data_IF_402324837321
#
_entry.id   IF_402324837321
#
_cell.length_a   1.000
_cell.length_b   1.000
_cell.length_c   1.000
_cell.angle_alpha   90.00
_cell.angle_beta   90.00
_cell.angle_gamma   90.00
#
_symmetry.space_group_name_H-M   'P 1'
#
loop_
_entity.id
_entity.type
_entity.pdbx_description
1 polymer ?
#
# COMPACT_ATOMS: atom_id res chain seq x y z
N UNK A 1 -18.54 37.91 3.04
CA UNK A 1 -17.23 36.56 2.71
C UNK A 1 -16.42 36.62 3.93
N UNK A 2 -16.64 35.58 4.80
CA UNK A 2 -15.48 35.81 5.54
C UNK A 2 -14.57 35.06 5.04
N UNK A 3 -13.01 36.17 5.30
CA UNK A 3 -11.75 35.63 4.59
C UNK A 3 -11.51 34.42 6.17
N UNK A 4 -11.24 33.39 5.61
CA UNK A 4 -10.45 32.56 6.31
C UNK A 4 -9.09 32.28 6.36
N UNK A 5 -8.88 33.89 6.69
CA UNK A 5 -7.06 33.85 6.74
C UNK A 5 -6.30 32.72 7.43
N UNK A 6 -6.84 31.67 7.71
CA UNK A 6 -5.98 30.41 8.60
C UNK A 6 -6.06 29.69 8.09
N UNK A 7 -6.26 29.28 6.47
CA UNK A 7 -6.57 27.92 5.68
C UNK A 7 -5.03 28.27 4.65
N UNK A 8 -4.66 27.85 4.51
CA UNK A 8 -3.42 27.74 3.25
C UNK A 8 -3.25 26.71 2.52
N UNK A 9 -3.48 26.61 1.22
CA UNK A 9 -3.92 25.39 0.34
C UNK A 9 -3.01 25.47 -0.80
N UNK A 10 -2.23 24.46 -0.82
CA UNK A 10 -0.81 23.82 -1.70
C UNK A 10 -1.53 22.92 -2.77
N UNK A 11 -0.80 22.44 -3.77
CA UNK A 11 -0.91 21.60 -5.04
C UNK A 11 -0.09 20.53 -3.98
N UNK A 12 -0.06 19.39 -4.27
CA UNK A 12 0.46 18.14 -3.88
C UNK A 12 0.93 17.37 -5.42
N UNK A 13 2.12 17.00 -5.72
CA UNK A 13 2.05 15.93 -6.51
C UNK A 13 3.07 14.72 -5.98
N UNK A 14 2.06 13.77 -6.32
CA UNK A 14 3.10 12.59 -6.05
C UNK A 14 3.41 11.71 -7.46
N UNK A 15 4.56 11.71 -7.86
CA UNK A 15 5.28 11.15 -8.93
C UNK A 15 5.51 9.33 -8.01
N UNK A 16 4.81 8.95 -9.06
CA UNK A 16 5.01 7.08 -8.66
C UNK A 16 6.48 6.48 -8.98
N UNK A 17 7.74 6.33 -8.03
CA UNK A 17 8.88 5.65 -8.85
C UNK A 17 8.74 4.35 -9.08
N UNK A 18 8.06 3.92 -8.27
CA UNK A 18 7.72 2.44 -8.58
C UNK A 18 6.13 2.24 -7.76
N UNK A 19 5.69 0.45 -8.60
CA UNK A 19 4.17 0.20 -8.38
C UNK A 19 3.96 0.39 -7.39
N UNK A 20 2.31 1.24 -7.41
CA UNK A 20 1.34 1.72 -5.81
C UNK A 20 0.09 0.78 -6.13
N UNK A 21 -0.27 0.76 -5.38
CA UNK A 21 -1.50 -0.12 -4.78
C UNK A 21 -2.61 0.54 -3.93
N UNK A 22 -3.59 1.24 -4.51
CA UNK A 22 -4.28 2.04 -3.91
C UNK A 22 -5.55 1.21 -3.57
N UNK A 23 -5.57 0.20 -2.58
CA UNK A 23 -6.98 -0.85 -2.65
C UNK A 23 -8.36 -0.54 -2.47
N UNK A 24 -9.29 -0.69 -2.80
CA UNK A 24 -11.02 -0.65 -2.94
C UNK A 24 -11.52 -1.18 -2.08
N UNK A 25 -10.58 -2.63 -1.51
CA UNK A 25 -11.42 -3.70 -1.11
C UNK A 25 -11.84 -4.85 -1.34
N UNK A 26 -11.73 -4.61 -3.12
CA UNK A 26 -12.54 -5.46 -4.02
C UNK A 26 -11.47 -6.59 -4.44
N UNK A 27 -11.94 -7.75 -5.10
CA UNK A 27 -11.18 -8.22 -5.78
C UNK A 27 -11.66 -9.08 -7.15
N UNK A 28 -11.52 -10.01 -8.07
CA UNK A 28 -11.75 -10.23 -9.02
C UNK A 28 -11.59 -11.23 -9.17
N UNK A 29 -12.30 -12.53 -8.89
CA UNK A 29 -12.08 -14.15 -9.09
C UNK A 29 -11.76 -14.51 -10.46
N UNK A 30 -10.35 -15.59 -10.45
CA UNK A 30 -10.16 -16.33 -11.86
C UNK A 30 -11.36 -16.37 -13.18
N UNK A 31 -12.27 -16.09 -12.80
CA UNK A 31 -13.71 -16.83 -13.52
C UNK A 31 -14.56 -15.35 -14.01
N UNK A 32 -13.62 -14.27 -13.53
CA UNK A 32 -14.72 -12.97 -13.44
C UNK A 32 -13.86 -11.93 -14.37
N UNK A 33 -12.53 -12.55 -15.08
CA UNK A 33 -11.93 -12.49 -16.20
C UNK A 33 -11.33 -12.58 -17.24
N UNK A 34 -10.75 -12.31 -18.19
CA UNK A 34 -10.46 -12.83 -19.81
C UNK A 34 -9.12 -12.47 -19.80
N UNK A 35 -8.09 -13.43 -19.84
CA UNK A 35 -6.55 -13.05 -19.98
C UNK A 35 -6.03 -13.33 -21.63
N UNK A 36 -6.13 -12.14 -22.56
CA UNK A 36 -5.58 -12.26 -23.59
C UNK A 36 -3.75 -12.39 -23.35
N UNK A 37 -3.29 -13.98 -23.39
CA UNK A 37 -1.91 -14.10 -23.73
C UNK A 37 -1.01 -13.60 -24.60
N UNK A 38 -1.94 -12.98 -25.77
CA UNK A 38 -1.16 -12.27 -26.88
C UNK A 38 -0.98 -11.05 -26.95
N UNK A 39 -1.80 -10.15 -26.07
CA UNK A 39 -1.73 -8.88 -26.41
C UNK A 39 -1.08 -8.74 -24.96
N UNK A 40 -1.27 -9.60 -23.90
CA UNK A 40 -0.78 -9.30 -22.37
C UNK A 40 -1.74 -8.61 -21.61
N UNK A 41 -3.06 -8.96 -22.19
CA UNK A 41 -3.82 -8.01 -21.46
C UNK A 41 -5.29 -8.61 -20.66
N UNK A 42 -5.65 -8.30 -19.62
CA UNK A 42 -6.58 -8.97 -19.09
C UNK A 42 -7.60 -7.63 -19.17
N UNK A 43 -9.15 -8.61 -19.36
CA UNK A 43 -10.12 -8.18 -19.70
C UNK A 43 -10.71 -8.20 -18.67
N UNK A 44 -11.30 -7.08 -17.59
CA UNK A 44 -11.80 -7.34 -16.55
C UNK A 44 -13.71 -7.43 -16.94
N UNK A 45 -13.93 -8.23 -16.85
CA UNK A 45 -15.59 -8.11 -17.68
C UNK A 45 -16.79 -7.25 -16.73
N UNK A 46 -17.22 -6.74 -17.21
CA UNK A 46 -18.96 -6.00 -16.92
C UNK A 46 -19.81 -7.36 -16.65
N UNK A 47 -20.06 -7.88 -15.41
CA UNK A 47 -20.03 -9.04 -15.27
C UNK A 47 -21.92 -9.18 -15.54
N UNK A 48 -22.78 -8.02 -15.47
CA UNK A 48 -24.34 -7.73 -16.38
C UNK A 48 -24.38 -8.30 -17.68
N UNK A 49 -23.13 -7.53 -18.26
CA UNK A 49 -22.77 -7.76 -19.90
C UNK A 49 -22.46 -9.30 -20.37
N UNK A 50 -21.87 -9.29 -19.23
CA UNK A 50 -21.68 -11.08 -19.86
C UNK A 50 -22.44 -12.04 -19.25
N UNK A 51 -23.07 -11.79 -18.38
CA UNK A 51 -24.69 -13.06 -17.80
C UNK A 51 -24.94 -12.84 -19.25
N UNK A 52 -25.42 -11.24 -20.07
CA UNK A 52 -26.90 -11.43 -20.67
C UNK A 52 -25.81 -11.59 -21.97
N UNK A 53 -25.07 -11.79 -22.25
CA UNK A 53 -24.18 -12.66 -23.38
C UNK A 53 -24.39 -14.30 -23.18
N UNK A 54 -24.13 -14.85 -22.08
CA UNK A 54 -24.71 -16.42 -21.46
C UNK A 54 -25.97 -16.62 -21.71
N UNK A 55 -26.62 -15.63 -21.55
CA UNK A 55 -28.31 -16.25 -21.20
C UNK A 55 -28.77 -15.67 -22.92
N UNK A 56 -28.48 -15.10 -23.48
CA UNK A 56 -29.04 -14.83 -25.07
C UNK A 56 -28.06 -15.64 -25.89
N UNK A 57 -27.17 -16.46 -25.43
CA UNK A 57 -26.70 -17.94 -26.22
C UNK A 57 -26.99 -19.15 -26.04
N UNK A 58 -28.00 -19.19 -24.74
CA UNK A 58 -28.19 -19.94 -24.16
C UNK A 58 -27.44 -20.58 -23.51
N UNK A 59 -26.42 -20.36 -22.80
CA UNK A 59 -25.09 -21.30 -22.79
C UNK A 59 -25.27 -20.66 -21.16
N UNK A 60 -25.42 -21.02 -20.53
CA UNK A 60 -26.37 -20.59 -18.28
C UNK A 60 -26.10 -22.03 -18.28
N UNK A 61 -26.37 -22.99 -18.59
CA UNK A 61 -26.14 -24.51 -18.00
C UNK A 61 -24.75 -24.68 -18.40
N UNK A 62 -24.32 -24.48 -19.12
CA UNK A 62 -23.18 -24.79 -19.72
C UNK A 62 -22.17 -24.12 -18.90
N UNK A 63 -22.38 -22.79 -18.32
CA UNK A 63 -21.68 -21.86 -17.55
C UNK A 63 -21.73 -22.71 -16.12
N UNK A 64 -22.62 -22.47 -15.76
CA UNK A 64 -22.95 -23.58 -14.48
C UNK A 64 -22.04 -24.68 -14.21
N UNK A 65 -22.16 -25.62 -14.81
CA UNK A 65 -21.24 -26.71 -14.98
C UNK A 65 -19.77 -26.85 -15.17
N UNK A 66 -19.39 -25.15 -15.87
CA UNK A 66 -18.62 -24.64 -15.83
C UNK A 66 -17.67 -24.22 -14.35
N UNK A 67 -18.56 -23.68 -13.44
CA UNK A 67 -18.47 -23.05 -12.48
C UNK A 67 -18.47 -24.63 -11.35
N UNK A 68 -19.72 -25.01 -11.67
CA UNK A 68 -19.51 -26.56 -10.11
C UNK A 68 -18.35 -27.43 -10.40
N UNK A 69 -18.11 -27.66 -11.33
CA UNK A 69 -16.90 -28.42 -11.82
C UNK A 69 -15.66 -28.95 -10.75
N UNK A 70 -15.78 -27.50 -10.56
CA UNK A 70 -14.46 -27.17 -9.44
C UNK A 70 -12.98 -27.23 -9.98
N UNK A 71 -13.08 -27.51 -11.42
CA UNK A 71 -11.91 -27.58 -12.10
C UNK A 71 -10.63 -26.43 -11.44
N UNK A 72 -9.98 -26.40 -11.17
CA UNK A 72 -8.88 -25.29 -10.63
C UNK A 72 -8.39 -24.94 -11.87
N UNK A 73 -8.54 -25.26 -12.96
CA UNK A 73 -8.17 -24.88 -13.82
C UNK A 73 -9.12 -24.43 -15.53
N UNK A 74 -10.44 -24.45 -14.89
CA UNK A 74 -11.04 -23.88 -15.86
C UNK A 74 -10.93 -22.14 -16.04
N UNK A 75 -10.24 -21.57 -17.06
CA UNK A 75 -10.30 -20.16 -17.53
C UNK A 75 -11.54 -20.17 -18.63
N UNK A 76 -11.77 -18.46 -18.14
CA UNK A 76 -12.54 -18.06 -19.32
C UNK A 76 -12.32 -18.19 -20.97
N UNK A 77 -11.23 -17.81 -20.80
CA UNK A 77 -10.32 -18.33 -22.36
C UNK A 77 -11.37 -19.63 -22.79
N UNK A 78 -10.92 -20.88 -21.86
CA UNK A 78 -11.22 -22.10 -22.89
C UNK A 78 -13.10 -22.04 -23.04
N UNK A 79 -13.90 -21.82 -21.94
CA UNK A 79 -14.65 -21.48 -22.16
C UNK A 79 -15.41 -20.40 -23.43
N UNK A 80 -14.99 -19.35 -24.01
CA UNK A 80 -15.22 -18.88 -24.57
C UNK A 80 -14.77 -19.52 -25.91
N UNK A 81 -13.31 -20.18 -26.09
CA UNK A 81 -13.11 -20.93 -27.48
C UNK A 81 -14.17 -22.42 -27.43
N UNK A 82 -14.41 -23.21 -26.66
CA UNK A 82 -15.38 -23.91 -26.52
C UNK A 82 -16.78 -23.59 -27.03
N UNK A 83 -17.28 -22.87 -27.08
CA UNK A 83 -18.94 -22.41 -27.14
C UNK A 83 -18.32 -21.09 -28.22
N UNK A 84 -17.32 -20.87 -28.87
CA UNK A 84 -17.02 -20.00 -29.87
C UNK A 84 -17.43 -18.21 -29.81
N UNK A 85 -17.26 -17.98 -28.68
CA UNK A 85 -17.43 -16.57 -28.46
C UNK A 85 -16.47 -15.65 -29.05
N UNK A 86 -16.97 -14.79 -29.65
CA UNK A 86 -15.67 -14.11 -30.58
C UNK A 86 -15.07 -13.02 -29.96
N UNK A 87 -13.88 -12.57 -30.37
CA UNK A 87 -13.28 -11.25 -29.94
C UNK A 87 -13.68 -9.95 -29.64
N UNK A 88 -15.14 -10.03 -31.02
CA UNK A 88 -15.63 -8.92 -30.77
C UNK A 88 -16.82 -8.88 -29.76
N UNK A 89 -17.24 -10.16 -29.27
CA UNK A 89 -18.49 -10.44 -28.28
C UNK A 89 -17.66 -10.60 -26.78
N UNK A 90 -16.35 -10.69 -26.83
CA UNK A 90 -15.36 -10.15 -25.31
C UNK A 90 -15.30 -8.79 -25.00
N UNK A 91 -15.01 -8.01 -26.59
CA UNK A 91 -14.90 -6.72 -26.66
C UNK A 91 -15.87 -5.78 -25.75
N UNK A 92 -17.34 -6.28 -25.87
CA UNK A 92 -18.67 -6.07 -25.92
C UNK A 92 -18.86 -6.48 -24.13
N UNK A 93 -18.39 -7.32 -23.76
CA UNK A 93 -18.83 -7.63 -22.60
C UNK A 93 -17.43 -7.34 -21.55
N UNK A 94 -16.47 -6.68 -21.96
CA UNK A 94 -15.32 -5.83 -21.27
C UNK A 94 -16.00 -4.72 -20.64
N UNK A 95 -15.86 -4.25 -19.34
CA UNK A 95 -15.68 -3.26 -18.72
C UNK A 95 -14.39 -2.67 -18.88
N UNK A 96 -13.27 -3.11 -18.81
CA UNK A 96 -11.99 -2.19 -18.96
C UNK A 96 -10.71 -3.18 -18.99
N UNK A 97 -9.45 -2.73 -19.43
CA UNK A 97 -8.88 -3.61 -20.21
C UNK A 97 -7.59 -3.05 -18.96
N UNK A 98 -6.44 -4.15 -18.38
CA UNK A 98 -5.57 -3.53 -18.06
C UNK A 98 -4.30 -4.71 -18.69
N UNK A 99 -2.73 -3.99 -18.60
CA UNK A 99 -1.92 -4.30 -19.03
C UNK A 99 -1.54 -5.48 -18.14
N UNK A 100 -1.14 -6.35 -18.07
CA UNK A 100 -0.91 -7.95 -17.31
C UNK A 100 0.34 -7.92 -16.73
N UNK A 101 1.22 -6.98 -17.42
CA UNK A 101 3.23 -6.67 -17.46
C UNK A 101 3.68 -8.52 -17.47
N UNK A 102 3.94 -8.52 -15.69
CA UNK A 102 5.18 -9.35 -15.95
C UNK A 102 4.66 -10.47 -14.65
N UNK A 103 3.05 -10.01 -14.33
CA UNK A 103 2.30 -10.71 -13.37
C UNK A 103 1.52 -11.54 -13.75
N UNK A 104 0.85 -12.07 -14.92
CA UNK A 104 0.40 -13.14 -15.38
C UNK A 104 1.39 -13.95 -16.79
N UNK A 105 1.69 -15.35 -16.72
CA UNK A 105 2.47 -15.77 -17.52
C UNK A 105 1.51 -16.64 -17.91
N UNK A 106 1.69 -17.42 -19.19
CA UNK A 106 0.60 -19.03 -19.87
C UNK A 106 0.96 -19.77 -18.60
N UNK A 107 2.19 -19.86 -18.52
CA UNK A 107 2.98 -21.16 -17.74
C UNK A 107 2.48 -21.29 -16.04
N UNK A 108 2.06 -20.10 -15.48
CA UNK A 108 0.90 -19.47 -13.89
C UNK A 108 -0.21 -19.82 -14.08
N UNK A 109 -0.80 -20.82 -13.28
CA UNK A 109 -2.31 -20.44 -13.00
C UNK A 109 -3.02 -18.73 -12.94
N UNK A 110 -4.10 -18.63 -13.14
CA UNK A 110 -4.53 -17.49 -13.31
C UNK A 110 -4.95 -17.27 -11.68
N UNK A 111 -4.59 -16.20 -11.20
CA UNK A 111 -5.10 -15.66 -9.93
C UNK A 111 -6.24 -14.58 -9.31
N UNK A 112 -6.37 -14.32 -8.09
CA UNK A 112 -7.08 -13.74 -8.04
C UNK A 112 -6.76 -12.40 -7.85
N UNK A 113 -7.24 -11.00 -8.52
CA UNK A 113 -6.37 -9.34 -8.68
C UNK A 113 -7.57 -8.69 -7.73
N UNK A 114 -6.59 -7.98 -6.66
CA UNK A 114 -7.01 -7.11 -5.92
C UNK A 114 -6.83 -5.49 -6.98
N UNK A 115 -8.22 -5.04 -6.65
CA UNK A 115 -9.04 -3.97 -7.41
C UNK A 115 -8.20 -2.78 -7.13
N UNK A 116 -7.86 -1.83 -7.53
CA UNK A 116 -7.37 -0.41 -7.68
C UNK A 116 -8.82 0.73 -6.95
N UNK A 117 -8.28 1.31 -6.13
CA UNK A 117 -9.75 2.47 -5.78
C UNK A 117 -9.83 3.51 -7.43
N UNK A 118 -11.45 3.13 -7.77
CA UNK A 118 -12.05 3.84 -8.88
C UNK A 118 -13.31 4.82 -8.24
N UNK A 119 -13.21 5.76 -9.38
CA UNK A 119 -14.61 6.41 -9.26
C UNK A 119 -15.99 6.02 -9.65
N UNK A 120 -17.11 6.60 -9.68
CA UNK A 120 -18.28 5.91 -9.92
C UNK A 120 -18.01 6.06 -11.72
N UNK A 121 -17.37 6.89 -12.19
CA UNK A 121 -16.75 6.79 -13.92
C UNK A 121 -15.60 6.03 -14.06
N UNK A 122 -15.54 5.12 -13.45
CA UNK A 122 -14.72 3.76 -13.38
C UNK A 122 -12.62 4.29 -13.61
N UNK A 123 -13.01 5.53 -13.05
CA UNK A 123 -11.02 5.90 -13.42
C UNK A 123 -10.64 6.19 -11.85
N UNK A 124 -9.23 5.48 -12.16
CA UNK A 124 -8.32 5.43 -11.04
C UNK A 124 -7.95 6.74 -10.51
N UNK A 125 -8.24 6.53 -8.98
CA UNK A 125 -7.59 7.56 -7.95
C UNK A 125 -6.96 7.13 -6.59
N UNK A 126 -5.99 8.06 -5.96
CA UNK A 126 -5.81 7.84 -4.56
C UNK A 126 -6.53 8.47 -3.73
N UNK A 127 -7.25 7.61 -2.11
CA UNK A 127 -7.84 8.32 -1.63
C UNK A 127 -6.79 9.32 -0.80
N UNK A 128 -7.75 10.63 -0.45
CA UNK A 128 -6.96 11.21 0.18
C UNK A 128 -6.47 11.12 1.70
N UNK A 129 -7.04 9.72 2.43
CA UNK A 129 -6.81 9.32 3.79
C UNK A 129 -5.75 8.27 3.51
N UNK A 130 -5.39 7.59 2.07
CA UNK A 130 -4.35 7.17 2.16
C UNK A 130 -2.63 7.73 2.21
N UNK A 131 -3.08 8.96 1.14
CA UNK A 131 -2.01 10.09 1.41
C UNK A 131 -1.86 10.98 2.93
N UNK A 132 -2.75 10.78 3.55
CA UNK A 132 -2.90 11.19 4.74
C UNK A 132 -1.81 10.53 6.03
N UNK A 133 -2.55 9.00 5.73
CA UNK A 133 -1.75 7.98 6.35
C UNK A 133 -0.80 7.88 6.51
N UNK A 134 0.12 8.59 4.78
CA UNK A 134 1.55 7.73 4.86
C UNK A 134 1.99 9.38 4.92
N UNK A 135 1.79 10.46 5.05
CA UNK A 135 2.03 11.49 5.86
C UNK A 135 2.12 11.69 7.52
N UNK A 136 1.45 11.55 8.09
CA UNK A 136 1.40 11.04 9.61
C UNK A 136 2.52 10.31 9.43
N UNK A 137 2.81 8.94 9.19
CA UNK A 137 3.38 8.06 9.96
C UNK A 137 4.95 8.86 9.64
N UNK A 138 5.25 9.82 8.52
CA UNK A 138 6.50 10.36 8.22
C UNK A 138 6.60 11.30 9.21
N UNK A 139 5.32 12.26 9.64
CA UNK A 139 5.26 13.35 10.69
C UNK A 139 5.97 13.04 11.84
N UNK A 140 5.06 11.66 12.13
CA UNK A 140 5.54 11.18 14.00
C UNK A 140 6.74 10.69 13.28
N UNK A 141 6.99 10.07 12.72
CA UNK A 141 8.65 9.39 12.57
C UNK A 141 9.38 10.70 12.78
N UNK A 142 9.48 12.01 12.37
CA UNK A 142 10.64 13.10 12.68
C UNK A 142 9.92 13.73 13.58
N UNK A 143 8.63 13.50 14.13
CA UNK A 143 8.56 14.12 15.77
C UNK A 143 9.68 13.12 16.81
N UNK A 144 9.38 11.83 16.55
CA UNK A 144 10.28 11.17 17.30
C UNK A 144 11.74 11.78 17.19
N UNK A 145 12.07 11.14 16.37
CA UNK A 145 13.43 11.68 15.67
C UNK A 145 14.50 12.71 16.16
N UNK A 146 13.14 14.02 16.37
CA UNK A 146 13.93 15.57 16.65
C UNK A 146 13.58 15.56 18.40
N UNK A 147 12.91 14.90 18.67
CA UNK A 147 12.11 14.49 20.85
C UNK A 147 13.16 13.53 21.39
N UNK A 148 14.76 13.89 20.80
CA UNK A 148 15.42 12.62 21.97
C UNK A 148 15.04 12.43 23.34
N UNK A 149 14.95 13.44 24.11
CA UNK A 149 14.72 13.78 25.39
C UNK A 149 13.55 12.69 25.90
N UNK A 150 12.30 12.99 25.57
CA UNK A 150 11.12 12.29 25.36
C UNK A 150 10.94 11.19 24.99
N UNK A 151 11.34 10.70 23.63
CA UNK A 151 11.56 9.66 22.73
C UNK A 151 12.09 8.65 24.03
N UNK A 152 13.21 8.50 24.60
CA UNK A 152 13.62 7.61 25.58
C UNK A 152 12.63 7.24 27.04
N UNK A 153 11.94 8.53 27.80
CA UNK A 153 10.90 8.12 28.55
C UNK A 153 9.87 7.26 27.89
N UNK A 154 9.31 7.88 26.12
CA UNK A 154 7.98 6.68 25.89
C UNK A 154 8.61 5.80 25.16
N UNK A 155 10.12 4.87 24.58
CA UNK A 155 10.83 4.43 25.08
C UNK A 155 10.18 2.98 25.96
N UNK A 156 10.61 3.60 27.15
CA UNK A 156 10.32 3.22 28.25
C UNK A 156 9.14 2.50 28.55
N UNK A 157 8.25 3.49 28.47
CA UNK A 157 7.26 3.27 28.65
C UNK A 157 6.28 2.34 27.59
N UNK A 158 6.53 2.64 26.68
CA UNK A 158 6.06 1.54 25.39
C UNK A 158 6.64 -0.03 25.80
N UNK A 159 7.98 -0.11 25.69
CA UNK A 159 8.58 -1.35 26.68
C UNK A 159 7.39 -1.79 27.94
N UNK A 160 7.36 -1.62 29.00
CA UNK A 160 6.71 -1.46 29.94
C UNK A 160 5.65 -1.82 30.00
N UNK A 161 4.49 -1.40 29.16
CA UNK A 161 3.02 -1.81 28.81
C UNK A 161 3.40 -2.80 27.78
N UNK A 162 4.29 -2.83 27.29
CA UNK A 162 4.87 -4.56 26.84
C UNK A 162 4.97 -5.48 27.72
N UNK A 163 5.60 -5.42 28.41
CA UNK A 163 5.74 -6.46 29.97
C UNK A 163 5.05 -6.63 30.55
N UNK A 164 4.15 -5.71 30.96
CA UNK A 164 2.84 -5.20 32.14
C UNK A 164 1.79 -6.44 31.28
N UNK A 165 1.49 -6.67 29.96
CA UNK A 165 0.38 -7.14 29.44
C UNK A 165 1.07 -8.96 29.17
N UNK A 166 0.87 -9.40 30.27
CA UNK A 166 0.86 -10.62 30.76
C UNK A 166 0.99 -11.57 29.52
N UNK A 167 0.65 -11.56 28.28
CA UNK A 167 0.73 -12.30 27.18
C UNK A 167 1.21 -11.55 25.73
N UNK A 168 2.65 -12.02 25.31
CA UNK A 168 3.58 -12.09 24.16
C UNK A 168 2.60 -12.85 22.70
N UNK A 169 1.55 -12.35 22.65
CA UNK A 169 0.74 -13.37 21.63
C UNK A 169 -0.17 -12.97 21.16
N UNK A 170 -0.30 -11.54 20.69
CA UNK A 170 -1.38 -11.03 19.72
C UNK A 170 -1.38 -9.59 18.59
N UNK A 171 -1.61 -9.82 17.77
CA UNK A 171 -1.75 -8.37 17.42
C UNK A 171 -2.12 -6.86 17.92
N UNK A 172 -3.15 -7.49 18.54
CA UNK A 172 -3.90 -6.34 20.23
C UNK A 172 -2.96 -5.91 20.93
N UNK A 173 -1.34 -6.33 21.28
CA UNK A 173 -0.73 -5.96 22.28
C UNK A 173 0.05 -4.90 21.31
N UNK A 174 1.13 -4.83 20.15
CA UNK A 174 1.10 -3.61 19.75
C UNK A 174 0.71 -2.61 19.42
N UNK A 175 -0.64 -2.98 18.66
CA UNK A 175 -1.57 -2.04 19.11
C UNK A 175 -1.54 -0.88 19.60
N UNK A 176 -2.07 -1.35 21.14
CA UNK A 176 -2.35 -0.38 22.45
C UNK A 176 -1.29 0.53 22.70
N UNK A 177 0.13 -0.26 22.64
CA UNK A 177 1.23 0.37 22.65
C UNK A 177 1.59 1.43 21.36
N UNK A 178 1.09 0.91 20.48
CA UNK A 178 1.38 2.27 19.46
C UNK A 178 0.14 3.48 19.34
N UNK A 179 -1.03 2.86 19.77
CA UNK A 179 -1.57 3.88 19.78
C UNK A 179 -1.59 4.83 20.90
N UNK A 180 -0.65 4.63 21.91
CA UNK A 180 -0.48 5.22 23.42
C UNK A 180 0.70 6.11 22.43
N UNK A 181 1.64 5.89 21.85
CA UNK A 181 2.66 6.86 21.40
C UNK A 181 2.21 7.52 20.53
N UNK A 182 0.99 7.29 19.58
CA UNK A 182 0.47 8.39 18.83
C UNK A 182 -0.51 9.20 19.48
N UNK A 183 -1.28 8.91 20.52
CA UNK A 183 -2.07 9.75 21.61
C UNK A 183 -1.24 10.46 22.42
N UNK A 184 0.51 10.22 23.16
CA UNK A 184 1.13 10.85 23.25
C UNK A 184 1.69 12.41 21.80
N UNK A 185 2.06 12.41 20.99
CA UNK A 185 2.83 13.13 20.08
C UNK A 185 1.75 14.06 19.14
N UNK A 186 0.22 13.22 19.00
CA UNK A 186 -0.40 13.53 17.66
C UNK A 186 -1.59 14.28 18.38
N UNK A 187 -2.32 13.99 19.50
CA UNK A 187 -3.77 13.72 20.34
C UNK A 187 -3.33 15.13 22.20
N UNK A 188 -2.82 16.03 21.32
CA UNK A 188 -1.69 17.48 21.81
C UNK A 188 -3.01 18.46 22.52
N UNK A 189 -4.44 18.71 21.36
CA UNK A 189 -4.60 19.79 21.64
C UNK A 189 -5.84 20.11 22.77
N UNK A 190 -6.20 18.59 23.55
CA UNK A 190 -6.99 18.76 24.80
C UNK A 190 -8.31 19.37 24.59
N UNK A 191 -8.90 19.16 22.93
CA UNK A 191 -10.21 19.66 23.47
C UNK A 191 -11.26 18.91 23.64
N UNK A 192 -11.48 17.12 23.70
CA UNK A 192 -12.09 16.88 24.40
C UNK A 192 -11.11 15.97 25.44
N UNK A 193 -10.96 16.24 26.67
CA UNK A 193 -10.97 15.52 27.96
C UNK A 193 -10.89 14.25 28.45
N UNK A 194 -12.56 13.82 28.28
CA UNK A 194 -13.03 12.91 28.54
C UNK A 194 -12.22 12.14 27.33
N UNK A 195 -11.95 12.08 26.73
CA UNK A 195 -11.81 10.97 26.02
C UNK A 195 -10.33 11.74 25.29
N UNK A 196 -9.46 11.57 25.39
CA UNK A 196 -7.95 11.82 25.13
C UNK A 196 -7.54 11.27 23.75
N UNK A 197 -7.86 10.04 23.27
CA UNK A 197 -8.04 9.45 21.86
C UNK A 197 -8.80 9.98 21.09
N UNK A 198 -9.82 10.67 21.27
CA UNK A 198 -10.60 11.40 20.02
C UNK A 198 -10.15 12.00 19.07
N UNK A 199 -10.27 12.02 18.30
CA UNK A 199 -10.16 12.18 16.94
C UNK A 199 -10.25 14.43 17.07
N UNK A 200 -11.10 14.79 17.49
CA UNK A 200 -10.62 16.10 18.08
C UNK A 200 -9.62 16.52 18.69
N UNK A 201 -8.75 15.92 19.58
CA UNK A 201 -7.69 16.16 19.97
C UNK A 201 -6.55 15.73 19.25
N UNK A 202 -6.35 15.24 17.90
CA UNK A 202 -5.68 15.21 16.99
C UNK A 202 -4.49 16.65 16.65
N UNK A 203 -3.57 16.95 16.55
CA UNK A 203 -3.20 17.76 15.56
C UNK A 203 -2.88 17.91 14.07
N UNK A 204 -3.22 16.62 13.55
CA UNK A 204 -3.68 15.90 12.23
C UNK A 204 -4.75 16.61 11.60
N UNK A 205 -5.42 17.34 12.29
CA UNK A 205 -6.63 18.12 12.24
C UNK A 205 -6.49 18.99 11.78
N UNK A 206 -5.43 19.95 11.89
CA UNK A 206 -4.52 21.17 11.10
C UNK A 206 -3.93 20.49 9.38
N UNK A 207 -4.14 19.35 9.26
CA UNK A 207 -4.01 18.80 7.77
C UNK A 207 -4.59 18.17 7.37
N UNK A 208 -5.25 18.94 6.25
CA UNK A 208 -6.27 18.15 5.34
C UNK A 208 -5.69 17.29 3.67
N UNK A 209 -6.11 16.76 3.72
CA UNK A 209 -5.95 16.31 2.27
C UNK A 209 -6.84 15.66 1.25
N UNK A 210 -6.84 16.28 -0.02
CA UNK A 210 -8.65 15.96 -0.52
C UNK A 210 -8.00 14.45 -1.24
N UNK A 211 -8.92 13.75 -1.91
CA UNK A 211 -8.77 12.42 -2.88
C UNK A 211 -8.20 12.93 -4.19
N UNK A 212 -7.40 12.26 -4.78
CA UNK A 212 -6.37 12.81 -5.98
C UNK A 212 -7.61 12.99 -6.85
N UNK A 213 -6.84 14.05 -7.79
CA UNK A 213 -7.61 13.60 -9.35
C UNK A 213 -7.63 12.28 -10.04
N UNK A 214 -8.78 11.93 -10.44
CA UNK A 214 -8.42 10.83 -11.49
C UNK A 214 -7.25 10.70 -11.98
N UNK A 215 -6.73 9.69 -12.50
CA UNK A 215 -5.81 9.38 -13.41
C UNK A 215 -6.64 9.26 -14.67
N UNK A 216 -6.27 10.34 -15.70
CA UNK A 216 -6.96 10.13 -17.28
C UNK A 216 -5.86 9.28 -18.19
N UNK A 217 -4.67 8.99 -18.04
CA UNK A 217 -4.01 8.24 -18.37
C UNK A 217 -4.15 6.53 -18.75
N UNK A 218 -4.96 6.25 -19.81
CA UNK A 218 -5.57 4.74 -20.04
C UNK A 218 -4.69 3.91 -19.89
N UNK A 219 -2.70 4.10 -20.23
CA UNK A 219 -1.99 3.47 -19.74
C UNK A 219 -1.53 3.30 -18.11
N UNK A 220 -1.60 3.91 -17.80
CA UNK A 220 -1.10 4.01 -16.24
C UNK A 220 -0.93 2.72 -15.27
N UNK A 221 -2.55 1.91 -15.71
CA UNK A 221 -2.57 0.72 -15.36
C UNK A 221 -1.92 -0.14 -15.10
N UNK A 222 -0.96 -1.32 -14.45
CA UNK A 222 -0.43 -2.36 -14.72
C UNK A 222 -0.91 -3.66 -13.87
N UNK A 223 -1.26 -4.56 -14.17
CA UNK A 223 -0.95 -5.81 -12.61
C UNK A 223 0.38 -5.79 -12.26
N UNK A 224 0.85 -6.52 -11.22
CA UNK A 224 1.46 -6.25 -10.34
C UNK A 224 1.26 -8.00 -9.26
N UNK A 225 2.55 -8.64 -9.76
CA UNK A 225 2.64 -10.19 -8.97
C UNK A 225 3.55 -9.37 -7.33
N UNK A 226 2.93 -9.74 -6.30
CA UNK A 226 3.60 -9.64 -5.13
C UNK A 226 4.97 -10.62 -5.13
N UNK A 227 6.05 -10.44 -4.55
CA UNK A 227 6.95 -10.88 -4.22
C UNK A 227 7.43 -10.46 -2.81
N UNK A 228 8.72 -11.52 -2.24
CA UNK A 228 9.27 -10.87 -1.00
C UNK A 228 10.66 -11.17 -0.99
N UNK A 229 11.65 -10.23 -1.03
CA UNK A 229 12.85 -9.95 -1.01
C UNK A 229 13.50 -10.12 -0.11
N UNK A 230 14.51 -11.54 -0.08
CA UNK A 230 15.09 -11.96 1.93
C UNK A 230 16.04 -10.73 1.62
N UNK A 231 16.92 -11.07 3.19
CA UNK A 231 18.18 -10.18 2.89
C UNK A 231 19.10 -10.62 1.99
N UNK A 232 19.66 -11.82 1.62
CA UNK A 232 20.67 -12.34 0.87
C UNK A 232 20.05 -12.38 -0.45
N UNK A 233 19.26 -11.02 -0.88
CA UNK A 233 18.94 -11.06 -2.40
C UNK A 233 17.64 -11.84 -3.11
N UNK A 234 17.41 -13.00 -2.44
CA UNK A 234 16.69 -13.79 -2.83
C UNK A 234 15.03 -13.36 -3.25
N UNK A 235 14.18 -13.43 -4.60
CA UNK A 235 13.05 -13.32 -4.76
C UNK A 235 12.05 -14.44 -4.83
N UNK A 236 11.42 -14.48 -3.68
CA UNK A 236 10.16 -15.66 -3.77
C UNK A 236 8.99 -14.92 -4.52
N UNK A 237 8.31 -15.07 -5.20
CA UNK A 237 6.80 -14.92 -5.29
C UNK A 237 5.52 -15.12 -4.19
N UNK A 238 4.63 -14.65 -4.41
CA UNK A 238 3.51 -14.89 -3.22
C UNK A 238 2.18 -14.63 -4.39
N UNK A 239 1.55 -15.71 -3.80
CA UNK A 239 0.39 -15.81 -4.72
C UNK A 239 -1.12 -14.60 -4.46
N UNK A 240 -0.39 -13.27 -5.24
CA UNK A 240 -1.66 -11.93 -4.62
C UNK A 240 -0.95 -11.28 -5.64
N UNK A 241 -1.64 -11.37 -6.80
CA UNK A 241 -1.73 -10.07 -7.90
C UNK A 241 -2.06 -8.94 -7.33
N UNK A 242 -2.30 -7.39 -8.14
CA UNK A 242 -3.05 -6.24 -7.91
C UNK A 242 -3.31 -5.57 -8.89
N UNK A 243 -3.91 -4.96 -8.96
CA UNK A 243 -3.56 -3.61 -10.26
C UNK A 243 -3.08 -2.41 -9.07
N UNK A 244 -1.69 -2.13 -9.78
CA UNK A 244 -1.31 -0.71 -9.65
C UNK A 244 -0.90 0.27 -10.62
N UNK A 245 -0.59 1.50 -10.18
CA UNK A 245 -0.18 2.67 -11.00
C UNK A 245 1.49 1.99 -11.63
N UNK A 246 1.49 2.51 -12.62
CA UNK A 246 2.90 2.31 -13.18
C UNK A 246 3.99 3.20 -12.63
N UNK A 247 5.04 3.18 -12.64
CA UNK A 247 6.06 4.03 -12.70
C UNK A 247 5.94 5.35 -13.68
N UNK A 248 6.23 6.51 -13.30
CA UNK A 248 6.01 7.76 -14.17
C UNK A 248 5.00 8.42 -14.05
N UNK A 249 3.90 7.73 -13.54
CA UNK A 249 2.68 8.17 -13.61
C UNK A 249 2.48 9.40 -12.61
N UNK A 250 1.59 10.69 -12.25
CA UNK A 250 1.90 11.77 -11.68
C UNK A 250 0.35 11.68 -10.78
N UNK A 251 0.43 12.03 -9.91
CA UNK A 251 -1.75 12.20 -9.32
C UNK A 251 -1.25 13.44 -8.12
N UNK A 252 -2.43 14.31 -8.70
CA UNK A 252 -2.55 15.58 -7.55
C UNK A 252 -3.27 15.42 -6.87
N UNK A 253 -2.79 16.02 -5.74
CA UNK A 253 -4.15 16.40 -4.18
C UNK A 253 -3.80 17.39 -3.85
N UNK A 254 -5.14 18.18 -3.66
CA UNK A 254 -4.59 19.60 -2.53
C UNK A 254 -4.56 19.13 -1.09
N UNK A 255 -3.75 20.23 -1.01
CA UNK A 255 -3.22 19.95 0.49
C UNK A 255 -3.94 21.54 0.99
N UNK A 256 -4.23 21.17 2.47
CA UNK A 256 -4.98 22.43 3.22
C UNK A 256 -4.14 22.22 4.63
N UNK A 257 -3.29 23.51 4.54
CA UNK A 257 -2.90 23.81 6.32
C UNK A 257 -3.53 24.22 7.27
N UNK A 258 -4.07 24.23 8.59
CA UNK A 258 -5.19 25.51 9.23
C UNK A 258 -4.16 25.66 10.06
N UNK A 259 -3.68 26.76 10.18
CA UNK A 259 -2.91 27.71 11.01
C UNK A 259 -3.41 28.00 12.25
N UNK A 260 -5.15 27.68 12.81
CA UNK A 260 -5.59 28.32 13.96
C UNK A 260 -6.01 26.79 14.68
N UNK A 261 -4.94 25.67 14.11
CA UNK A 261 -4.37 24.49 15.06
C UNK A 261 -3.33 24.67 15.00
N UNK A 262 -3.13 24.61 16.45
CA UNK A 262 -1.65 24.83 17.58
C UNK A 262 -0.79 23.64 16.97
N UNK A 263 -0.45 23.20 15.79
CA UNK A 263 0.13 22.07 15.77
C UNK A 263 1.74 22.11 15.90
N UNK A 264 2.48 23.19 15.10
CA UNK A 264 3.77 23.26 14.92
C UNK A 264 3.44 22.63 13.57
N UNK A 265 2.71 22.23 12.85
CA UNK A 265 3.26 21.07 11.38
C UNK A 265 2.67 22.25 10.46
N UNK A 266 3.36 23.35 9.51
CA UNK A 266 3.71 24.03 9.04
C UNK A 266 4.07 23.22 7.50
N UNK A 267 4.03 23.84 6.19
CA UNK A 267 4.50 23.66 5.66
C UNK A 267 5.76 22.97 5.10
N UNK A 268 6.79 23.37 5.61
CA UNK A 268 8.74 23.47 5.79
C UNK A 268 8.69 22.13 6.66
N UNK A 269 8.05 21.80 8.01
CA UNK A 269 7.77 20.66 8.54
C UNK A 269 7.25 19.86 7.44
N UNK A 270 6.32 19.78 6.87
CA UNK A 270 6.03 18.23 6.11
C UNK A 270 6.75 17.89 5.23
N UNK A 271 7.70 18.92 4.25
CA UNK A 271 8.41 18.58 3.63
C UNK A 271 9.77 18.23 3.94
N UNK A 272 9.96 18.27 5.16
CA UNK A 272 11.50 17.88 5.80
C UNK A 272 10.92 16.85 6.53
N UNK A 273 9.94 16.08 6.96
CA UNK A 273 9.21 14.97 7.20
C UNK A 273 9.47 14.13 6.36
N UNK A 274 8.47 14.24 5.32
CA UNK A 274 8.91 13.36 3.76
C UNK A 274 9.95 13.27 3.29
N UNK A 275 11.37 14.63 3.40
CA UNK A 275 12.54 14.17 3.06
C UNK A 275 13.38 13.08 4.03
N UNK A 276 13.31 13.28 5.04
CA UNK A 276 13.84 12.28 6.62
C UNK A 276 12.90 11.32 6.51
N UNK A 277 12.06 10.99 6.14
CA UNK A 277 11.25 9.94 5.80
C UNK A 277 11.72 9.15 5.08
N UNK A 278 11.85 9.28 3.65
CA UNK A 278 12.65 8.79 2.93
C UNK A 278 14.48 8.27 3.00
N UNK A 279 15.04 9.25 3.60
CA UNK A 279 16.30 9.19 3.49
C UNK A 279 16.58 7.94 4.86
N UNK A 280 15.71 8.03 5.80
CA UNK A 280 15.63 6.80 7.05
C UNK A 280 15.70 5.57 6.47
N UNK A 281 13.95 5.49 5.33
CA UNK A 281 13.57 3.98 5.02
C UNK A 281 14.64 3.98 4.07
N UNK A 282 15.80 4.72 3.41
CA UNK A 282 16.80 4.09 2.63
C UNK A 282 17.63 3.42 3.29
N UNK A 283 18.16 4.20 4.66
CA UNK A 283 19.33 4.26 4.92
C UNK A 283 19.13 2.87 5.67
N UNK A 284 18.26 2.69 7.20
CA UNK A 284 18.00 1.92 7.76
C UNK A 284 17.40 0.35 7.29
N UNK A 285 16.43 0.15 6.08
CA UNK A 285 15.75 -0.74 5.93
C UNK A 285 16.43 -1.00 5.01
N UNK A 286 16.07 -0.31 3.60
CA UNK A 286 16.18 -0.78 2.13
C UNK A 286 17.83 -1.55 1.82
N UNK A 287 18.32 -0.22 2.72
CA UNK A 287 20.06 -0.66 2.35
C UNK A 287 20.83 -2.35 2.80
N UNK A 288 19.32 -2.94 3.73
CA UNK A 288 19.92 -4.08 4.42
C UNK A 288 19.56 -5.01 3.46
N UNK A 289 18.98 -5.10 2.56
CA UNK A 289 18.56 -5.81 1.44
C UNK A 289 19.32 -5.96 -0.08
N UNK A 290 20.08 -6.91 -0.11
CA UNK A 290 20.79 -6.75 -1.47
C UNK A 290 19.91 -7.08 -2.55
N UNK A 291 19.70 -6.59 -3.64
CA UNK A 291 19.41 -5.86 -4.62
C UNK A 291 19.18 -6.94 -5.61
N UNK A 292 18.44 -7.40 -6.05
CA UNK A 292 17.80 -8.65 -6.70
C UNK A 292 19.13 -8.22 -8.57
N UNK A 293 19.34 -9.13 -9.24
CA UNK A 293 19.60 -8.96 -10.24
C UNK A 293 18.61 -8.41 -11.45
N UNK A 294 18.95 -6.92 -11.66
CA UNK A 294 17.87 -6.38 -12.90
C UNK A 294 17.14 -5.57 -12.35
N UNK A 295 17.69 -4.87 -10.55
CA UNK A 295 16.69 -3.92 -10.18
C UNK A 295 16.69 -2.39 -10.31
N UNK A 296 15.14 -2.21 -10.19
CA UNK A 296 15.38 -0.55 -10.61
C UNK A 296 16.12 0.54 -10.11
N UNK A 297 16.33 1.59 -10.08
CA UNK A 297 17.81 2.44 -9.65
C UNK A 297 16.25 3.38 -8.69
N UNK A 298 15.82 3.13 -8.14
CA UNK A 298 14.88 4.05 -6.72
C UNK A 298 15.25 5.01 -6.01
N UNK A 299 14.57 6.34 -6.33
CA UNK A 299 15.08 7.59 -5.40
C UNK A 299 14.00 7.52 -4.19
N UNK A 300 14.83 7.47 -3.23
CA UNK A 300 13.69 7.40 -1.96
C UNK A 300 13.92 9.07 -1.24
N UNK A 301 14.70 9.80 -2.22
CA UNK A 301 14.88 11.48 -1.66
C UNK A 301 13.28 11.99 -2.09
N UNK A 302 13.14 12.89 -1.27
CA UNK A 302 11.47 13.59 -1.09
C UNK A 302 11.00 12.42 -1.33
N UNK A 303 10.61 11.00 -0.91
CA UNK A 303 9.62 9.99 -0.99
C UNK A 303 8.95 9.95 0.39
N UNK A 304 7.85 9.14 0.01
CA UNK A 304 6.81 8.64 0.75
C UNK A 304 6.72 6.94 0.10
N UNK A 305 6.17 5.69 1.20
CA UNK A 305 6.28 4.94 0.85
C UNK A 305 4.53 4.61 0.98
N UNK A 306 3.41 4.63 -0.24
CA UNK A 306 1.90 4.71 -0.28
C UNK A 306 1.89 3.23 -0.82
N UNK A 307 0.62 3.04 0.26
CA UNK A 307 -0.85 1.57 -0.34
C UNK A 307 -0.01 0.69 0.12
N UNK A 308 -0.98 -0.02 -0.29
CA UNK A 308 -1.32 -2.03 0.23
C UNK A 308 -0.11 -2.68 -0.79
N UNK A 309 0.58 -3.46 0.23
CA UNK A 309 1.56 -4.13 -0.49
C UNK A 309 2.93 -3.50 0.27
N UNK A 310 3.58 -2.68 0.45
CA UNK A 310 4.69 -1.46 0.56
C UNK A 310 5.03 -2.32 1.74
N UNK A 311 4.79 -3.13 2.59
CA UNK A 311 5.45 -3.77 4.04
C UNK A 311 5.54 -3.21 5.12
N UNK A 312 5.87 -3.90 5.97
CA UNK A 312 5.73 -3.25 7.54
C UNK A 312 6.46 -2.20 7.60
N UNK A 313 7.79 -2.02 7.01
CA UNK A 313 8.76 -0.81 7.43
C UNK A 313 7.81 0.87 6.61
N UNK A 314 6.96 0.47 6.09
CA UNK A 314 6.39 1.70 5.59
C UNK A 314 5.23 2.36 6.82
N UNK A 315 4.72 1.34 7.46
CA UNK A 315 3.97 1.55 8.68
C UNK A 315 4.31 1.54 9.84
N UNK A 316 5.47 1.38 9.97
CA UNK A 316 5.72 0.90 11.90
C UNK A 316 7.41 2.18 12.39
N UNK A 317 6.74 3.08 13.19
CA UNK A 317 7.62 4.07 13.62
C UNK A 317 8.60 3.42 15.15
N UNK A 318 8.29 1.82 15.18
CA UNK A 318 9.57 0.96 16.45
C UNK A 318 10.38 1.16 16.68
N UNK A 319 10.86 1.63 15.00
CA UNK A 319 13.00 1.87 14.95
C UNK A 319 13.09 3.56 15.43
N UNK A 320 12.42 4.17 14.80
CA UNK A 320 12.34 5.80 15.12
C UNK A 320 12.24 5.95 16.96
N UNK A 321 11.12 5.19 17.12
CA UNK A 321 11.15 5.21 18.74
C UNK A 321 12.29 4.96 19.56
N UNK A 322 12.46 3.33 19.31
CA UNK A 322 13.41 2.34 20.02
C UNK A 322 14.79 2.74 19.97
N UNK A 323 15.11 3.45 18.61
CA UNK A 323 16.57 2.91 18.14
C UNK A 323 16.48 1.47 17.54
N UNK A 324 17.83 0.81 16.60
CA UNK A 324 17.88 0.09 16.37
C UNK A 324 18.06 -1.26 16.81
N UNK A 325 18.60 -0.97 17.97
CA UNK A 325 19.30 -2.50 18.29
C UNK A 325 17.46 -2.91 19.33
N UNK A 326 17.42 -1.93 19.99
CA UNK A 326 16.15 -2.06 20.90
C UNK A 326 14.99 -2.40 19.89
N UNK A 327 14.58 -1.84 18.70
CA UNK A 327 13.66 -1.63 17.94
C UNK A 327 13.33 -2.97 17.23
N UNK A 328 14.82 -3.62 16.53
CA UNK A 328 15.04 -4.93 16.34
C UNK A 328 14.47 -6.20 16.78
N UNK A 329 14.77 -6.18 18.13
CA UNK A 329 14.57 -6.95 19.32
C UNK A 329 12.84 -7.17 19.52
N UNK A 330 12.74 -5.66 19.47
CA UNK A 330 11.02 -5.41 19.51
C UNK A 330 9.94 -6.05 18.74
N UNK A 331 10.79 -5.69 16.79
CA UNK A 331 10.29 -6.06 15.99
C UNK A 331 9.97 -7.93 15.67
N UNK A 332 11.79 -8.48 15.48
CA UNK A 332 11.96 -9.47 15.75
C UNK A 332 10.84 -10.36 16.73
N UNK A 333 10.63 -10.19 17.97
CA UNK A 333 9.67 -11.00 18.84
C UNK A 333 8.42 -10.49 18.10
N UNK A 334 7.34 -9.17 17.91
CA UNK A 334 6.63 -8.98 17.44
C UNK A 334 6.23 -10.15 16.50
N UNK A 335 7.18 -9.87 15.29
CA UNK A 335 7.17 -10.76 14.38
C UNK A 335 7.03 -12.36 14.36
N UNK A 336 7.84 -12.96 15.08
CA UNK A 336 7.69 -14.56 15.56
C UNK A 336 6.20 -14.79 16.31
N UNK A 337 6.14 -13.88 17.20
CA UNK A 337 4.69 -14.03 17.72
C UNK A 337 3.43 -13.86 17.00
N UNK A 338 3.30 -12.97 15.82
CA UNK A 338 2.28 -12.91 14.95
C UNK A 338 2.53 -13.31 13.96
N UNK A 339 3.70 -14.24 13.43
CA UNK A 339 3.42 -14.93 12.24
C UNK A 339 4.70 -16.29 12.14
N UNK A 340 3.86 -17.09 13.21
CA UNK A 340 4.62 -18.06 13.40
C UNK A 340 5.37 -19.54 12.41
N UNK A 341 4.70 -19.42 10.98
CA UNK A 341 5.24 -19.71 9.94
C UNK A 341 6.66 -19.44 9.43
N UNK A 342 6.99 -17.96 9.37
CA UNK A 342 7.55 -17.34 8.72
C UNK A 342 8.97 -17.12 9.17
N UNK A 343 9.48 -18.00 10.38
CA UNK A 343 11.07 -18.36 10.73
C UNK A 343 11.94 -16.64 11.04
N UNK A 344 10.99 -15.94 11.79
CA UNK A 344 11.15 -14.99 12.50
C UNK A 344 11.99 -14.31 13.56
N UNK A 345 12.42 -15.98 14.47
CA UNK A 345 13.50 -16.45 15.40
C UNK A 345 15.25 -15.66 14.61
N UNK A 346 15.18 -16.02 13.07
CA UNK A 346 16.42 -15.46 12.73
C UNK A 346 17.02 -14.10 12.51
N UNK A 347 15.72 -13.15 12.52
CA UNK A 347 15.89 -11.53 12.18
C UNK A 347 16.67 -11.04 13.14
N UNK A 348 17.32 -11.91 14.32
CA UNK A 348 18.14 -10.93 15.01
C UNK A 348 19.37 -11.16 14.53
N UNK A 349 19.97 -12.47 13.38
CA UNK A 349 21.35 -12.90 12.94
C UNK A 349 20.89 -12.38 11.96
N UNK A 350 19.97 -11.56 10.84
CA UNK A 350 20.24 -10.72 10.43
C UNK A 350 20.26 -9.33 10.21
N UNK A 351 20.15 -8.85 11.34
CA UNK A 351 20.39 -7.52 11.84
C UNK A 351 19.55 -6.97 11.63
N UNK A 352 17.54 -6.78 10.68
CA UNK A 352 16.96 -6.52 10.42
C UNK A 352 15.63 -7.72 10.73
N UNK A 353 14.21 -7.01 11.08
CA UNK A 353 13.03 -7.53 11.22
C UNK A 353 12.03 -6.68 10.54
N UNK A 354 11.04 -7.12 9.83
CA UNK A 354 10.83 -8.35 9.02
C UNK A 354 11.95 -8.53 8.75
N UNK A 355 12.58 -9.78 8.09
CA UNK A 355 13.51 -10.03 7.09
C UNK A 355 13.47 -9.94 5.49
N UNK A 356 11.92 -9.51 5.34
CA UNK A 356 11.68 -9.68 3.66
C UNK A 356 11.32 -8.17 3.35
N UNK A 357 11.64 -7.74 2.25
CA UNK A 357 10.71 -6.39 1.61
C UNK A 357 10.04 -6.89 0.68
N UNK A 358 8.85 -5.70 0.15
CA UNK A 358 8.47 -6.40 -0.75
C UNK A 358 8.42 -5.90 -2.02
N UNK A 359 8.65 -6.65 -2.55
CA UNK A 359 8.96 -6.63 -4.35
C UNK A 359 7.79 -6.57 -5.35
N UNK A 360 8.34 -6.52 -6.62
CA UNK A 360 7.23 -6.43 -7.91
C UNK A 360 8.09 -6.76 -9.23
N UNK A 361 7.87 -7.31 -9.94
CA UNK A 361 8.51 -7.40 -11.29
C UNK A 361 7.62 -6.90 -12.53
N UNK A 362 8.39 -5.58 -13.49
CA UNK A 362 7.60 -4.74 -14.28
C UNK A 362 8.70 -4.56 -15.35
N UNK A 363 8.23 -5.08 -16.67
CA UNK A 363 9.07 -4.91 -17.88
C UNK A 363 10.44 -5.20 -17.15
N UNK A 364 10.47 -6.56 -16.68
CA UNK A 364 11.89 -7.60 -16.71
C UNK A 364 12.69 -6.38 -15.45
N UNK A 365 11.98 -5.73 -14.73
CA UNK A 365 13.03 -5.21 -13.90
C UNK A 365 12.13 -5.59 -12.11
N UNK A 366 13.35 -5.62 -11.24
CA UNK A 366 12.26 -5.62 -9.96
C UNK A 366 12.27 -4.53 -9.20
N UNK A 367 11.49 -4.48 -8.63
CA UNK A 367 10.40 -2.56 -7.94
C UNK A 367 10.69 -3.07 -7.03
N UNK A 368 10.71 -2.17 -5.80
CA UNK A 368 10.11 -1.94 -4.71
C UNK A 368 8.58 -1.72 -4.73
N UNK A 369 7.75 -1.92 -3.63
CA UNK A 369 6.01 -1.34 -3.73
C UNK A 369 6.28 0.05 -2.98
N UNK A 370 5.51 0.36 -3.64
CA UNK A 370 4.73 2.10 -3.34
C UNK A 370 6.21 3.36 -3.19
N UNK A 371 6.73 3.10 -3.50
CA UNK A 371 7.94 4.67 -3.70
C UNK A 371 7.39 5.36 -4.29
N UNK A 372 6.77 6.86 -3.58
CA UNK A 372 6.07 8.18 -4.43
C UNK A 372 6.86 9.41 -4.15
N UNK A 373 7.80 10.13 -4.87
CA UNK A 373 8.61 10.75 -4.61
C UNK A 373 7.21 12.30 -4.32
N UNK A 374 7.38 13.31 -3.47
CA UNK A 374 6.48 14.38 -2.91
C UNK A 374 7.58 15.62 -3.45
N UNK A 375 6.27 16.56 -4.04
CA UNK A 375 6.25 17.85 -4.93
C UNK A 375 5.27 18.42 -3.66
N UNK A 376 5.50 19.40 -3.35
CA UNK A 376 4.64 20.35 -2.89
C UNK A 376 4.54 22.31 -3.26
N UNK A 377 3.61 22.90 -3.61
CA UNK A 377 3.95 24.19 -4.34
C UNK A 377 2.81 24.86 -3.77
#
# INVERSE_FOLDING_TARGET
MIEMNHLAKYQLVLTVRSPVFAGSGLEVAKKEYYFDQRNKQVHILNLEKFIGLIVGKGLMDAYENCILRGAWNVYLDGFFRDHNISRTEIEAITGYKIDSADALTPEHSLKEIKLFMRDSAQRPYIPGSSLKGALRTAILAKMLLDDSGKRDRNAGLFLSAIRDGRQPGGRNYAKKATEQVEEYYLHTLGLNKNKPKDAVNSVMRGVSVSDSLPVRDKDAMILCGKRDLSVAGLVKPINVVRECLRPGVKVFFDLCLDSSIPSGIDLNYIKEAVRDFGSYYAGSFDSRFKKPAGAAAEKFQNALILGGGAGFFSKTFAYELLGKAEGLKFVSNYMKNSFRLHKHEKDLETGISPHRLKYTVYRNQSWHFGVCGVEIY
#
